data_IF_637414696455
#
_entry.id   IF_637414696455
#
_cell.length_a   1.000
_cell.length_b   1.000
_cell.length_c   1.000
_cell.angle_alpha   90.00
_cell.angle_beta   90.00
_cell.angle_gamma   90.00
#
_symmetry.space_group_name_H-M   'P 1'
#
loop_
_entity.id
_entity.type
_entity.pdbx_description
1 polymer ?
#
# COMPACT_ATOMS: atom_id res chain seq x y z
N UNK A 1 31.81 -25.54 -33.62
CA UNK A 1 30.55 -25.41 -33.76
C UNK A 1 30.18 -24.40 -32.72
N UNK A 2 29.91 -23.25 -33.06
CA UNK A 2 29.46 -21.85 -32.51
C UNK A 2 28.16 -22.10 -32.10
N UNK A 3 27.34 -22.30 -30.67
CA UNK A 3 25.61 -22.04 -30.62
C UNK A 3 25.28 -20.43 -30.40
N UNK A 4 24.48 -20.03 -31.70
CA UNK A 4 24.16 -18.76 -31.26
C UNK A 4 23.03 -18.94 -30.09
N UNK A 5 23.41 -18.08 -29.05
CA UNK A 5 22.31 -18.03 -28.11
C UNK A 5 21.42 -17.06 -29.01
N UNK A 6 20.25 -17.07 -29.17
CA UNK A 6 18.65 -16.22 -29.72
C UNK A 6 18.49 -15.51 -28.36
N UNK A 7 18.80 -14.45 -28.11
CA UNK A 7 18.34 -13.24 -27.15
C UNK A 7 16.90 -13.00 -27.75
N UNK A 8 15.78 -12.93 -27.06
CA UNK A 8 14.48 -13.25 -27.66
C UNK A 8 13.92 -11.70 -26.49
N UNK A 9 14.59 -10.71 -27.24
CA UNK A 9 14.45 -9.19 -27.12
C UNK A 9 12.67 -8.90 -26.61
N UNK A 10 12.12 -9.86 -25.11
CA UNK A 10 10.84 -9.31 -25.26
C UNK A 10 10.67 -7.98 -25.22
N UNK A 11 10.16 -7.19 -25.82
CA UNK A 11 9.26 -6.07 -25.93
C UNK A 11 7.84 -5.97 -24.90
N UNK A 12 8.51 -6.09 -23.62
CA UNK A 12 6.94 -5.81 -22.97
C UNK A 12 6.56 -4.24 -23.14
N UNK A 13 5.97 -4.50 -23.97
CA UNK A 13 4.93 -3.46 -23.85
C UNK A 13 3.96 -3.41 -22.78
N UNK A 14 4.31 -2.50 -21.76
CA UNK A 14 4.00 -2.16 -20.58
C UNK A 14 2.80 -1.85 -20.32
N UNK A 15 1.71 -3.03 -20.27
CA UNK A 15 -0.05 -2.67 -19.99
C UNK A 15 0.22 -1.73 -18.29
N UNK A 16 -0.63 -0.55 -18.34
CA UNK A 16 -0.70 -0.37 -17.13
C UNK A 16 -1.08 -1.60 -16.34
N UNK A 17 -0.38 -1.31 -14.70
CA UNK A 17 -1.13 -1.16 -14.10
C UNK A 17 -2.57 -0.89 -13.48
N UNK A 18 -3.27 -1.34 -14.33
CA UNK A 18 -4.46 -1.82 -13.78
C UNK A 18 -4.42 -2.13 -12.20
N UNK A 19 -5.45 -1.96 -11.28
CA UNK A 19 -5.31 -2.89 -10.57
C UNK A 19 -5.82 -4.02 -11.10
N UNK A 20 -5.19 -5.36 -11.38
CA UNK A 20 -5.11 -6.40 -11.43
C UNK A 20 -4.68 -7.38 -10.49
N UNK A 21 -6.17 -8.06 -9.81
CA UNK A 21 -6.12 -8.93 -9.36
C UNK A 21 -4.54 -9.82 -9.43
N UNK A 22 -4.69 -10.55 -8.40
CA UNK A 22 -3.35 -11.84 -8.29
C UNK A 22 -3.93 -12.79 -8.36
N UNK A 23 -3.55 -13.62 -9.02
CA UNK A 23 -4.07 -15.26 -9.83
C UNK A 23 -2.92 -16.17 -9.34
N UNK A 24 -3.86 -17.28 -9.20
CA UNK A 24 -2.90 -18.47 -8.28
C UNK A 24 -1.41 -18.38 -9.47
N UNK A 25 -1.37 -18.39 -10.50
CA UNK A 25 -0.51 -19.01 -11.07
C UNK A 25 1.00 -17.95 -10.71
N UNK A 26 0.69 -16.52 -10.46
CA UNK A 26 1.62 -15.71 -9.94
C UNK A 26 2.09 -16.15 -8.57
N UNK A 27 0.59 -16.64 -7.68
CA UNK A 27 1.24 -17.21 -5.93
C UNK A 27 2.03 -18.45 -6.57
N UNK A 28 1.47 -19.37 -7.07
CA UNK A 28 2.85 -20.14 -7.83
C UNK A 28 4.24 -20.28 -7.94
N UNK A 29 4.42 -18.91 -9.13
CA UNK A 29 5.68 -18.90 -9.40
C UNK A 29 6.33 -17.79 -8.04
N UNK A 30 5.58 -17.02 -7.12
CA UNK A 30 6.30 -16.51 -6.01
C UNK A 30 4.90 -16.74 -4.91
N UNK A 31 5.20 -17.37 -3.79
CA UNK A 31 4.24 -17.44 -3.01
C UNK A 31 4.23 -16.43 -2.11
N UNK A 32 5.12 -15.32 -1.92
CA UNK A 32 5.52 -13.97 -0.95
C UNK A 32 4.63 -13.07 -1.76
N UNK A 33 4.02 -13.61 -3.02
CA UNK A 33 3.20 -12.17 -3.20
C UNK A 33 1.95 -12.17 -2.49
N UNK A 34 1.27 -13.58 -2.21
CA UNK A 34 -0.07 -13.78 -0.89
C UNK A 34 0.59 -13.41 0.27
N UNK A 35 1.32 -12.64 0.73
CA UNK A 35 1.68 -11.73 1.72
C UNK A 35 0.59 -10.54 2.14
N UNK A 36 0.03 -10.02 1.13
CA UNK A 36 -1.00 -9.42 1.04
C UNK A 36 -0.18 -7.99 1.82
N UNK A 37 -1.16 -7.29 2.67
CA UNK A 37 -0.56 -5.81 3.51
C UNK A 37 1.10 -5.74 3.91
N UNK A 38 1.20 -7.11 4.14
CA UNK A 38 2.76 -7.08 3.99
C UNK A 38 3.62 -7.33 3.36
N UNK A 39 3.31 -7.53 2.13
CA UNK A 39 4.12 -7.78 1.29
C UNK A 39 5.22 -6.73 0.70
N UNK A 40 6.36 -6.84 1.04
CA UNK A 40 7.65 -5.69 0.84
C UNK A 40 7.68 -4.98 -0.54
N UNK A 41 7.74 -4.12 -0.93
CA UNK A 41 7.76 -3.75 -2.04
C UNK A 41 9.17 -3.24 -2.73
N UNK A 42 9.52 -4.04 -4.03
CA UNK A 42 11.07 -4.98 -4.10
C UNK A 42 11.24 -3.51 -5.39
N UNK A 43 12.38 -3.21 -5.09
CA UNK A 43 12.72 -2.05 -6.18
C UNK A 43 13.61 -2.87 -7.07
N UNK A 44 13.32 -3.49 -7.91
CA UNK A 44 14.64 -4.16 -8.96
C UNK A 44 14.76 -3.89 -10.18
N UNK A 45 14.96 -2.31 -10.51
CA UNK A 45 15.10 -1.65 -11.43
C UNK A 45 15.38 -0.37 -10.74
N UNK A 46 16.73 -0.10 -11.31
CA UNK A 46 16.97 1.48 -11.46
C UNK A 46 16.33 2.56 -11.20
N UNK A 47 16.21 3.24 -10.12
CA UNK A 47 15.80 4.67 -10.11
C UNK A 47 15.78 5.99 -11.42
N UNK A 48 14.87 5.82 -12.15
CA UNK A 48 15.04 6.78 -13.33
C UNK A 48 13.97 7.91 -13.02
N UNK A 49 13.81 9.05 -13.33
CA UNK A 49 12.98 10.28 -14.00
C UNK A 49 12.51 9.42 -14.78
N UNK A 50 11.05 9.52 -15.24
CA UNK A 50 10.01 9.51 -16.80
C UNK A 50 10.56 10.55 -17.82
N UNK A 51 10.44 10.06 -19.20
CA UNK A 51 10.92 10.76 -20.06
C UNK A 51 9.79 11.92 -20.00
N UNK A 52 10.00 13.28 -19.82
CA UNK A 52 9.64 14.31 -20.02
C UNK A 52 9.45 15.01 -21.18
N UNK A 53 8.31 15.60 -21.53
CA UNK A 53 8.33 16.11 -22.92
C UNK A 53 9.20 17.53 -23.00
N UNK A 54 9.45 17.30 -24.48
CA UNK A 54 11.10 18.70 -24.85
C UNK A 54 10.39 19.93 -23.46
N UNK A 55 11.59 20.72 -23.19
CA UNK A 55 11.50 21.85 -22.35
C UNK A 55 10.73 21.64 -20.73
N UNK A 56 10.33 20.58 -20.69
CA UNK A 56 9.62 20.93 -19.40
C UNK A 56 10.77 19.98 -18.28
N UNK A 57 10.80 20.48 -17.21
CA UNK A 57 11.47 20.02 -16.14
C UNK A 57 10.65 19.98 -14.70
N UNK A 58 10.94 18.93 -14.23
CA UNK A 58 10.17 19.00 -12.47
C UNK A 58 10.85 19.62 -11.78
N UNK A 59 9.60 20.72 -11.25
CA UNK A 59 10.11 21.69 -10.20
C UNK A 59 9.29 21.67 -8.62
N UNK A 60 8.45 20.46 -8.74
CA UNK A 60 7.71 20.02 -6.99
C UNK A 60 7.27 18.78 -7.29
N UNK A 61 7.43 18.23 -6.10
CA UNK A 61 6.68 16.66 -5.94
C UNK A 61 5.72 16.74 -5.01
N UNK A 62 4.67 15.88 -4.62
CA UNK A 62 3.72 16.15 -3.83
C UNK A 62 3.98 14.87 -3.53
N UNK A 63 3.76 13.93 -2.41
CA UNK A 63 3.48 12.48 -1.59
C UNK A 63 2.37 11.88 -1.19
N UNK A 64 1.75 11.31 -1.21
CA UNK A 64 1.51 10.59 0.24
C UNK A 64 1.90 9.04 0.25
N UNK A 65 2.77 8.54 1.15
CA UNK A 65 3.44 7.16 1.64
C UNK A 65 2.57 6.97 3.04
N UNK A 66 2.32 5.46 2.63
CA UNK A 66 2.04 4.44 3.62
C UNK A 66 3.10 3.87 4.53
N UNK A 67 3.13 4.19 5.47
CA UNK A 67 4.45 3.78 6.80
C UNK A 67 4.55 2.77 6.32
N UNK A 68 6.22 2.31 6.28
CA UNK A 68 7.04 1.43 6.48
C UNK A 68 6.53 -0.03 6.93
N UNK A 69 7.48 -1.38 6.47
CA UNK A 69 7.47 -2.51 7.39
C UNK A 69 6.98 -2.26 8.66
N UNK A 70 6.22 -3.11 9.44
CA UNK A 70 5.62 -2.96 10.82
C UNK A 70 5.68 -4.73 11.22
N UNK A 71 5.88 -4.36 12.67
CA UNK A 71 5.24 -5.49 13.04
C UNK A 71 3.74 -5.98 13.42
N UNK A 72 2.94 -6.69 13.73
CA UNK A 72 1.63 -7.23 13.85
C UNK A 72 0.79 -6.58 14.90
N UNK A 73 -0.45 -6.21 14.80
CA UNK A 73 -0.78 -5.14 15.30
C UNK A 73 -1.17 -5.92 16.95
N UNK A 74 -1.04 -7.15 17.15
CA UNK A 74 -1.61 -7.98 18.43
C UNK A 74 -0.62 -8.58 18.99
N UNK A 75 -0.21 -8.28 20.28
CA UNK A 75 0.88 -9.60 20.35
C UNK A 75 0.31 -10.76 20.77
N UNK A 76 -1.02 -10.76 20.93
CA UNK A 76 -2.08 -12.46 21.00
C UNK A 76 -1.51 -13.53 19.75
N UNK A 77 -0.95 -12.76 18.43
CA UNK A 77 -0.71 -13.55 17.67
C UNK A 77 0.23 -14.59 17.83
N UNK A 78 1.27 -13.47 18.33
CA UNK A 78 2.55 -13.97 18.63
C UNK A 78 2.64 -15.02 19.50
N UNK A 79 2.00 -14.89 20.58
CA UNK A 79 1.77 -15.50 21.71
C UNK A 79 0.82 -16.84 21.64
N UNK A 80 0.09 -16.63 20.73
CA UNK A 80 -0.94 -17.87 20.42
C UNK A 80 -0.17 -18.70 19.48
N UNK A 81 0.99 -18.23 18.51
CA UNK A 81 1.40 -19.40 17.69
C UNK A 81 2.48 -19.43 18.57
N UNK A 82 3.33 -19.31 19.38
CA UNK A 82 4.31 -19.67 20.27
C UNK A 82 3.92 -20.90 20.70
N UNK A 83 2.73 -20.57 22.09
CA UNK A 83 1.87 -21.69 22.48
C UNK A 83 1.07 -22.63 21.71
N UNK A 84 1.13 -22.66 20.63
CA UNK A 84 0.62 -23.71 19.80
C UNK A 84 1.72 -24.89 19.38
N UNK A 85 3.03 -24.02 19.10
CA UNK A 85 3.95 -24.59 18.34
C UNK A 85 4.47 -25.60 19.39
N UNK A 86 4.79 -24.64 21.15
CA UNK A 86 5.38 -25.66 22.01
C UNK A 86 4.47 -26.99 22.58
N UNK A 87 3.49 -26.69 22.80
CA UNK A 87 2.37 -27.32 23.11
C UNK A 87 2.05 -28.85 21.96
N UNK A 88 2.60 -28.46 20.66
CA UNK A 88 2.27 -29.51 19.83
C UNK A 88 3.27 -30.40 19.87
N UNK A 89 5.08 -29.66 20.30
CA UNK A 89 6.24 -30.19 20.34
C UNK A 89 6.07 -31.26 21.52
N UNK A 90 5.87 -30.53 22.60
CA UNK A 90 5.32 -31.13 24.27
C UNK A 90 4.25 -32.78 24.09
N UNK A 91 3.22 -32.88 22.92
CA UNK A 91 2.73 -33.55 22.78
C UNK A 91 3.16 -34.38 21.70
N UNK A 92 4.34 -34.26 21.29
CA UNK A 92 4.94 -34.80 19.89
C UNK A 92 3.97 -34.80 18.58
N UNK A 93 2.93 -33.84 18.47
CA UNK A 93 1.90 -33.65 17.41
C UNK A 93 2.94 -33.07 16.04
N UNK A 94 4.39 -32.64 16.16
CA UNK A 94 5.08 -31.68 15.21
C UNK A 94 4.63 -32.76 13.89
N UNK A 95 5.22 -32.63 12.67
CA UNK A 95 5.49 -32.65 11.33
C UNK A 95 7.64 -32.51 11.40
N UNK A 96 8.01 -32.66 10.20
CA UNK A 96 9.01 -32.03 10.03
C UNK A 96 8.68 -30.17 9.76
N UNK A 97 7.82 -30.23 9.18
CA UNK A 97 7.36 -28.93 8.89
C UNK A 97 7.20 -27.95 9.75
N UNK A 98 5.85 -28.81 10.68
CA UNK A 98 5.85 -28.35 12.02
C UNK A 98 6.82 -28.03 12.88
N UNK A 99 8.51 -28.72 13.16
CA UNK A 99 9.05 -28.69 13.60
C UNK A 99 10.27 -27.28 13.54
N UNK A 100 10.00 -26.89 11.73
CA UNK A 100 10.96 -25.58 11.07
C UNK A 100 10.20 -24.99 11.54
N UNK A 101 8.97 -24.88 11.53
CA UNK A 101 7.63 -23.22 12.09
C UNK A 101 8.16 -23.25 13.45
N UNK A 102 8.46 -24.01 14.33
CA UNK A 102 8.90 -23.96 15.60
C UNK A 102 9.89 -23.23 15.88
N UNK A 103 11.02 -23.93 15.47
CA UNK A 103 12.50 -23.00 15.27
C UNK A 103 12.56 -21.66 14.85
N UNK A 104 11.82 -21.76 13.56
CA UNK A 104 11.77 -20.02 13.09
C UNK A 104 10.92 -19.37 13.89
N UNK A 105 9.47 -19.93 14.68
CA UNK A 105 8.66 -19.06 15.30
C UNK A 105 9.56 -18.83 17.19
N UNK A 106 10.47 -19.70 17.31
CA UNK A 106 10.87 -19.61 18.36
C UNK A 106 11.40 -17.67 18.11
N UNK A 107 12.84 -17.99 17.06
CA UNK A 107 13.13 -16.55 16.79
C UNK A 107 12.97 -15.26 16.70
N UNK A 108 11.82 -15.96 16.06
CA UNK A 108 10.93 -14.34 15.78
C UNK A 108 10.27 -14.16 16.79
N UNK A 109 9.59 -14.54 17.87
CA UNK A 109 9.14 -14.58 19.09
C UNK A 109 9.62 -13.68 20.04
N UNK A 110 10.94 -14.01 19.85
CA UNK A 110 12.21 -13.18 21.24
C UNK A 110 12.22 -11.53 20.41
N UNK A 111 12.31 -11.58 18.87
CA UNK A 111 13.04 -10.73 18.62
C UNK A 111 11.52 -9.43 18.34
N UNK A 112 9.70 -9.75 18.65
CA UNK A 112 9.12 -9.11 18.39
C UNK A 112 7.92 -9.17 19.58
N UNK A 113 7.81 -9.74 20.58
CA UNK A 113 7.46 -10.14 21.69
C UNK A 113 7.42 -8.41 22.72
N UNK A 114 6.77 -8.08 22.97
CA UNK A 114 6.33 -6.56 23.22
C UNK A 114 6.46 -5.18 22.61
N UNK A 115 6.30 -5.59 21.21
CA UNK A 115 6.95 -4.68 20.04
C UNK A 115 5.44 -4.64 19.30
N UNK A 116 4.16 -4.70 19.23
CA UNK A 116 2.90 -5.08 18.28
C UNK A 116 2.93 -3.53 18.16
N UNK A 117 2.53 -3.52 16.72
CA UNK A 117 2.52 -2.06 16.00
C UNK A 117 3.82 -1.14 15.66
N UNK A 118 5.21 -1.52 16.25
CA UNK A 118 6.20 -1.24 15.86
C UNK A 118 6.42 -1.11 14.20
N UNK A 119 7.37 0.03 13.82
CA UNK A 119 7.66 -0.18 13.03
C UNK A 119 9.10 -1.16 12.74
N UNK A 120 9.22 -1.67 11.60
CA UNK A 120 10.72 -2.66 11.92
C UNK A 120 11.90 -1.71 11.41
N UNK A 121 13.27 -2.31 11.69
CA UNK A 121 14.57 -1.90 10.95
C UNK A 121 14.33 -1.52 9.29
N UNK A 122 14.12 -2.86 8.89
CA UNK A 122 13.39 -2.87 7.52
C UNK A 122 12.09 -1.84 6.94
N UNK A 123 11.39 -1.18 7.90
CA UNK A 123 10.72 -0.82 7.46
C UNK A 123 10.94 0.96 7.54
N UNK A 124 11.97 1.15 8.38
CA UNK A 124 12.68 2.30 8.50
C UNK A 124 13.65 2.48 7.10
N UNK A 125 14.07 1.35 6.40
CA UNK A 125 15.14 1.26 5.54
C UNK A 125 14.57 1.43 4.10
N UNK A 126 13.31 0.91 3.97
CA UNK A 126 12.06 1.15 3.14
C UNK A 126 12.02 2.62 2.78
N UNK A 127 11.72 3.23 3.75
CA UNK A 127 11.74 5.00 3.31
C UNK A 127 12.84 5.45 2.88
N UNK A 128 13.91 4.63 3.46
CA UNK A 128 15.35 5.26 2.97
C UNK A 128 15.70 5.44 1.77
N UNK A 129 15.23 4.01 1.31
CA UNK A 129 15.32 3.35 -0.20
C UNK A 129 14.63 4.53 -0.92
N UNK A 130 13.26 4.48 -0.74
CA UNK A 130 12.02 5.49 -1.53
C UNK A 130 12.49 7.00 -1.58
N UNK A 131 13.03 7.71 -0.20
CA UNK A 131 13.48 9.33 -0.26
C UNK A 131 14.92 9.12 -1.47
N UNK A 132 16.00 8.06 -1.44
CA UNK A 132 17.01 7.96 -2.39
C UNK A 132 16.51 8.13 -3.98
N UNK A 133 15.38 7.24 -4.34
CA UNK A 133 15.10 7.05 -5.51
C UNK A 133 14.29 8.41 -6.06
N UNK A 134 13.77 9.02 -5.26
CA UNK A 134 12.95 10.10 -5.08
C UNK A 134 13.74 11.28 -5.66
N UNK A 135 14.72 11.27 -4.62
CA UNK A 135 15.54 12.19 -4.94
C UNK A 135 16.55 12.03 -6.52
N UNK A 136 16.89 11.08 -6.73
CA UNK A 136 17.40 10.03 -7.77
C UNK A 136 16.61 10.67 -9.10
N UNK A 137 15.68 10.47 -9.04
CA UNK A 137 14.67 10.73 -10.26
C UNK A 137 14.57 12.34 -10.35
N UNK A 138 14.07 12.82 -9.44
CA UNK A 138 13.51 14.06 -9.57
C UNK A 138 14.49 15.38 -9.04
N UNK A 139 15.63 14.79 -8.79
CA UNK A 139 16.69 15.91 -8.44
C UNK A 139 16.39 17.15 -8.97
N UNK A 140 16.44 17.62 -10.53
CA UNK A 140 16.43 19.49 -10.98
C UNK A 140 15.33 19.93 -9.78
N UNK A 141 13.93 19.35 -9.31
CA UNK A 141 13.01 19.71 -8.61
C UNK A 141 13.97 20.68 -7.12
N UNK A 142 14.96 19.71 -6.68
CA UNK A 142 15.45 20.21 -5.54
C UNK A 142 16.54 21.40 -6.06
N UNK A 143 16.42 21.58 -7.24
CA UNK A 143 18.30 22.36 -7.83
C UNK A 143 17.61 24.35 -7.65
N UNK A 144 16.34 24.40 -7.87
CA UNK A 144 15.68 25.77 -8.27
C UNK A 144 14.90 25.58 -6.74
N UNK A 145 14.46 25.21 -5.86
CA UNK A 145 13.90 24.61 -4.70
C UNK A 145 14.50 24.09 -3.37
N UNK A 146 14.54 24.97 -1.86
CA UNK A 146 15.11 24.05 -1.03
C UNK A 146 14.24 23.44 0.12
N UNK A 147 13.20 23.77 -0.09
CA UNK A 147 12.56 23.07 1.20
C UNK A 147 11.62 22.29 0.63
N UNK A 148 12.03 20.87 1.73
CA UNK A 148 10.78 19.66 2.26
C UNK A 148 9.84 20.50 3.06
N UNK A 149 8.69 20.13 3.17
CA UNK A 149 7.45 20.16 4.20
C UNK A 149 6.65 19.07 3.78
N UNK A 150 6.69 18.20 5.33
CA UNK A 150 6.68 17.14 5.60
C UNK A 150 5.07 16.98 6.85
N UNK A 151 4.44 16.17 6.50
CA UNK A 151 3.29 15.86 7.54
C UNK A 151 3.35 14.22 7.68
N UNK A 152 2.88 13.95 9.21
CA UNK A 152 2.80 12.59 9.44
C UNK A 152 1.66 12.63 9.94
N UNK A 153 0.76 11.49 10.25
CA UNK A 153 -0.02 11.16 10.96
C UNK A 153 0.30 10.78 12.47
N UNK A 154 -0.56 10.92 13.61
CA UNK A 154 0.30 10.76 15.17
C UNK A 154 0.46 9.29 15.19
N UNK A 155 0.53 8.68 14.13
CA UNK A 155 0.89 6.88 14.87
C UNK A 155 2.99 6.96 14.73
N UNK A 156 3.07 6.28 15.91
CA UNK A 156 4.43 6.04 16.15
C UNK A 156 5.47 5.78 14.57
N UNK A 157 4.40 4.87 13.95
CA UNK A 157 5.23 3.87 12.82
C UNK A 157 5.20 5.23 11.85
N UNK A 158 4.11 6.09 11.62
CA UNK A 158 4.52 6.86 10.33
C UNK A 158 5.42 8.03 10.93
N UNK A 159 5.55 8.57 11.73
CA UNK A 159 6.22 9.55 12.32
C UNK A 159 7.96 9.21 12.07
N UNK A 160 8.00 7.67 12.71
CA UNK A 160 9.41 7.17 12.37
C UNK A 160 9.60 6.81 11.07
N UNK A 161 8.87 6.63 10.11
CA UNK A 161 8.77 6.47 8.23
C UNK A 161 9.17 7.85 7.89
N UNK A 162 8.63 8.51 8.58
CA UNK A 162 8.79 10.59 8.16
C UNK A 162 10.25 10.59 8.58
N UNK A 163 10.51 10.18 9.76
CA UNK A 163 12.19 10.64 10.34
C UNK A 163 12.99 10.09 9.32
N UNK A 164 12.71 8.72 8.81
CA UNK A 164 13.99 8.02 8.23
C UNK A 164 14.06 8.36 6.78
N UNK A 165 12.70 8.53 5.95
CA UNK A 165 12.96 9.56 5.15
C UNK A 165 13.95 10.63 4.96
N UNK A 166 13.66 11.69 5.83
CA UNK A 166 14.41 12.83 6.26
C UNK A 166 15.47 12.77 6.33
N UNK A 167 15.63 12.00 7.31
CA UNK A 167 17.43 11.30 7.41
C UNK A 167 17.88 11.52 6.06
N UNK A 168 17.51 10.46 5.25
CA UNK A 168 18.06 10.11 3.81
C UNK A 168 17.95 11.27 2.81
N UNK A 169 16.93 12.17 3.17
CA UNK A 169 17.09 13.73 2.57
C UNK A 169 18.10 14.61 2.98
N UNK A 170 18.15 14.49 4.14
CA UNK A 170 19.29 15.11 5.04
C UNK A 170 20.90 15.13 4.32
N UNK A 171 21.13 13.60 4.42
CA UNK A 171 22.20 12.64 4.02
C UNK A 171 22.47 13.18 2.37
N UNK A 172 21.62 13.46 1.89
CA UNK A 172 21.83 13.57 0.49
C UNK A 172 21.96 15.32 -0.11
N UNK A 173 21.62 15.60 0.41
CA UNK A 173 22.20 17.40 0.44
C UNK A 173 21.99 18.20 1.91
N UNK A 174 22.39 18.13 2.37
CA UNK A 174 22.47 18.87 3.92
C UNK A 174 22.30 20.58 3.65
N UNK A 175 22.28 21.09 2.96
CA UNK A 175 21.67 22.27 2.89
C UNK A 175 20.10 22.62 2.58
N UNK A 176 19.45 21.12 2.62
CA UNK A 176 17.96 21.67 2.25
C UNK A 176 17.35 21.76 3.70
N UNK A 177 16.05 22.86 2.96
CA UNK A 177 15.12 23.29 4.35
C UNK A 177 14.04 22.27 5.00
N UNK A 178 14.29 21.44 5.71
CA UNK A 178 13.41 20.54 5.75
C UNK A 178 12.45 21.03 7.12
N UNK A 179 11.29 21.31 7.23
CA UNK A 179 9.95 21.66 7.79
C UNK A 179 9.58 20.18 8.03
N UNK A 180 9.02 19.84 9.25
CA UNK A 180 8.14 18.76 9.41
C UNK A 180 7.31 18.78 10.86
N UNK A 181 6.24 18.00 10.84
CA UNK A 181 4.79 18.19 11.80
C UNK A 181 4.53 16.65 11.46
N UNK A 182 3.86 16.14 13.14
CA UNK A 182 2.85 15.34 13.09
C UNK A 182 1.53 15.96 14.29
N UNK A 183 1.03 17.60 13.49
CA UNK A 183 0.16 17.55 14.30
C UNK A 183 -1.71 16.90 14.22
N UNK A 184 -2.10 17.21 15.83
CA UNK A 184 -3.58 16.75 15.50
C UNK A 184 -4.48 17.39 14.47
N UNK A 185 -3.90 18.56 14.25
CA UNK A 185 -4.75 19.36 12.73
C UNK A 185 -4.71 18.84 11.62
N UNK A 186 -3.64 18.31 10.84
CA UNK A 186 -3.33 17.50 10.16
C UNK A 186 -3.88 16.16 9.79
N UNK A 187 -4.87 15.57 11.34
CA UNK A 187 -5.27 14.19 10.81
C UNK A 187 -6.69 14.43 10.39
N UNK A 188 -7.59 15.55 10.39
CA UNK A 188 -8.66 15.58 9.54
C UNK A 188 -8.34 15.48 7.86
N UNK A 189 -7.10 15.75 7.84
CA UNK A 189 -6.99 15.66 6.05
C UNK A 189 -5.97 14.28 5.81
N UNK A 190 -5.12 13.57 6.56
CA UNK A 190 -4.36 12.57 6.59
C UNK A 190 -4.47 11.25 6.67
N UNK A 191 -5.74 11.48 7.94
CA UNK A 191 -6.50 9.73 8.48
C UNK A 191 -7.64 10.64 9.44
N UNK A 192 -8.52 11.03 8.76
CA UNK A 192 -9.96 11.63 9.42
C UNK A 192 -10.65 10.76 10.22
N UNK A 193 -10.47 9.54 9.84
CA UNK A 193 -11.04 8.15 10.63
C UNK A 193 -10.67 8.12 11.36
N UNK A 194 -8.88 8.43 12.37
CA UNK A 194 -8.78 8.49 13.77
C UNK A 194 -8.95 8.78 14.31
N UNK A 195 -9.32 7.94 15.66
CA UNK A 195 -9.39 8.69 16.55
C UNK A 195 -8.40 10.16 17.32
N UNK A 196 -7.41 10.20 16.71
CA UNK A 196 -6.63 10.83 16.78
C UNK A 196 -7.40 12.43 15.91
N UNK A 197 -7.87 12.35 15.27
CA UNK A 197 -8.50 13.85 14.93
C UNK A 197 -9.46 13.90 15.76
N UNK A 198 -9.50 15.42 16.16
CA UNK A 198 -10.00 15.83 17.02
C UNK A 198 -11.20 16.60 16.99
N UNK A 199 -11.88 16.61 14.87
CA UNK A 199 -12.88 16.63 14.79
C UNK A 199 -13.72 15.56 14.02
N UNK A 200 -13.56 14.32 14.63
CA UNK A 200 -13.44 12.63 14.27
C UNK A 200 -15.08 12.82 14.50
N UNK A 201 -15.72 13.11 15.86
CA UNK A 201 -17.15 13.57 16.16
C UNK A 201 -18.27 14.28 15.15
N UNK A 202 -17.89 15.28 14.30
CA UNK A 202 -18.25 16.04 13.28
C UNK A 202 -18.92 15.79 12.02
N UNK A 203 -18.18 14.26 11.81
CA UNK A 203 -18.21 13.51 11.06
C UNK A 203 -18.18 11.60 11.03
N UNK A 204 -19.34 11.20 12.11
CA UNK A 204 -19.60 9.67 12.12
C UNK A 204 -19.40 9.01 11.78
N UNK A 205 -19.13 9.02 10.69
CA UNK A 205 -19.33 8.04 9.14
C UNK A 205 -17.91 7.60 9.02
N UNK A 206 -16.93 7.80 9.63
CA UNK A 206 -15.60 7.37 9.14
C UNK A 206 -15.12 6.27 9.89
N UNK A 207 -15.39 5.98 11.40
CA UNK A 207 -15.87 4.36 11.76
C UNK A 207 -16.29 3.34 11.37
N UNK A 208 -17.27 3.55 10.76
CA UNK A 208 -18.45 2.86 9.46
C UNK A 208 -17.69 1.70 8.68
N UNK A 209 -16.71 1.86 7.90
CA UNK A 209 -16.58 0.90 7.06
C UNK A 209 -15.66 -0.25 7.97
N UNK A 210 -15.01 -0.27 8.67
CA UNK A 210 -14.02 -1.03 9.71
C UNK A 210 -14.89 -1.79 10.14
N UNK A 211 -15.76 -0.83 11.23
CA UNK A 211 -16.92 -1.16 12.59
C UNK A 211 -17.82 -2.08 11.91
N UNK A 212 -18.57 -1.63 10.74
CA UNK A 212 -19.68 -1.87 9.44
C UNK A 212 -19.38 -3.49 9.21
N UNK A 213 -18.92 -4.75 10.42
CA UNK A 213 -18.59 -5.89 10.18
C UNK A 213 -20.15 -6.37 9.87
N UNK A 214 -21.30 -5.92 10.04
CA UNK A 214 -22.52 -6.92 9.41
C UNK A 214 -22.63 -6.67 8.19
N UNK A 215 -22.16 -5.59 6.81
CA UNK A 215 -22.20 -5.58 5.53
C UNK A 215 -21.16 -6.68 4.75
N UNK A 216 -20.30 -6.52 5.78
CA UNK A 216 -18.82 -7.51 4.86
C UNK A 216 -18.84 -8.95 5.45
N UNK A 217 -19.03 -8.97 6.66
CA UNK A 217 -18.26 -10.01 7.64
C UNK A 217 -19.57 -11.57 6.99
N UNK A 218 -20.40 -11.39 7.38
CA UNK A 218 -21.30 -12.49 6.87
C UNK A 218 -20.45 -13.89 4.86
N UNK A 219 -20.34 -12.34 4.25
CA UNK A 219 -19.49 -12.78 2.67
C UNK A 219 -17.98 -13.60 2.79
N UNK A 220 -17.28 -12.79 4.03
CA UNK A 220 -15.71 -12.88 4.12
C UNK A 220 -15.98 -13.86 5.34
N UNK A 221 -16.86 -14.30 6.05
CA UNK A 221 -16.81 -16.05 7.10
C UNK A 221 -16.72 -17.11 5.74
N UNK A 222 -17.91 -16.76 4.99
CA UNK A 222 -18.28 -17.81 3.93
C UNK A 222 -17.38 -17.88 3.47
N UNK A 223 -16.79 -16.67 2.46
CA UNK A 223 -15.38 -17.38 1.96
C UNK A 223 -14.15 -17.81 2.35
N UNK A 224 -14.02 -17.72 3.86
CA UNK A 224 -12.92 -18.51 4.58
C UNK A 224 -13.26 -19.95 4.43
N UNK A 225 -14.02 -20.16 5.11
CA UNK A 225 -15.07 -21.53 4.99
C UNK A 225 -14.61 -22.42 3.74
N UNK A 226 -14.99 -21.30 2.37
CA UNK A 226 -15.10 -22.52 1.54
C UNK A 226 -13.69 -22.49 0.53
N UNK A 227 -12.77 -21.63 0.98
CA UNK A 227 -11.51 -21.66 0.64
C UNK A 227 -10.17 -22.42 1.74
N UNK A 228 -10.27 -22.59 2.75
CA UNK A 228 -9.83 -23.18 3.99
C UNK A 228 -10.22 -24.66 3.89
N UNK A 229 -9.36 -25.39 3.86
CA UNK A 229 -8.94 -26.96 4.02
C UNK A 229 -8.42 -27.26 5.01
N UNK A 230 -8.91 -27.51 6.43
CA UNK A 230 -8.33 -27.53 7.34
C UNK A 230 -7.61 -28.91 7.46
N UNK A 231 -7.97 -29.89 7.01
CA UNK A 231 -6.59 -31.19 6.69
C UNK A 231 -5.44 -30.89 6.05
N UNK A 232 -5.68 -30.27 5.24
CA UNK A 232 -4.73 -29.70 4.13
C UNK A 232 -3.41 -28.62 4.91
N UNK A 233 -4.40 -27.89 5.16
CA UNK A 233 -3.59 -26.96 5.53
C UNK A 233 -2.64 -26.97 7.36
N UNK A 234 -3.60 -27.71 7.72
CA UNK A 234 -2.70 -27.89 9.82
C UNK A 234 -2.58 -29.25 9.31
N UNK A 235 -2.21 -30.56 8.12
CA UNK A 235 -1.76 -31.37 8.53
C UNK A 235 -0.28 -31.59 8.15
N UNK A 236 0.00 -30.51 7.27
CA UNK A 236 1.16 -30.07 6.88
C UNK A 236 2.29 -29.96 8.04
N UNK A 237 2.03 -28.95 9.71
CA UNK A 237 2.60 -28.52 10.07
C UNK A 237 2.07 -29.65 11.67
N UNK A 238 1.10 -30.32 12.11
CA UNK A 238 0.82 -31.36 13.20
C UNK A 238 0.36 -32.92 12.32
N UNK A 239 0.44 -33.86 13.45
CA UNK A 239 0.01 -35.12 12.72
C UNK A 239 -1.19 -35.56 12.81
N UNK A 240 -1.87 -34.44 14.26
CA UNK A 240 -3.59 -34.42 14.12
C UNK A 240 -3.80 -32.64 13.98
N UNK A 241 -4.44 -32.31 12.72
CA UNK A 241 -4.81 -31.25 11.83
C UNK A 241 -5.41 -30.56 13.14
N UNK A 242 -6.38 -31.46 14.62
CA UNK A 242 -7.68 -30.73 14.84
C UNK A 242 -6.91 -30.50 16.25
N UNK A 243 -5.15 -30.43 16.05
CA UNK A 243 -4.66 -30.41 17.34
C UNK A 243 -4.54 -28.17 17.71
N UNK A 244 -4.99 -27.68 16.55
CA UNK A 244 -4.93 -26.28 16.44
C UNK A 244 -5.76 -25.54 17.20
N UNK A 245 -6.85 -26.76 17.49
CA UNK A 245 -8.39 -25.91 18.60
C UNK A 245 -7.68 -26.44 19.90
N UNK A 246 -6.62 -26.61 20.31
CA UNK A 246 -6.20 -26.55 21.75
C UNK A 246 -5.84 -25.12 22.46
N UNK A 247 -5.95 -24.68 21.10
CA UNK A 247 -5.05 -22.88 21.08
C UNK A 247 -6.40 -21.92 20.75
N UNK A 248 -7.07 -22.05 19.40
CA UNK A 248 -8.07 -21.33 18.43
C UNK A 248 -9.38 -22.15 18.82
N UNK A 249 -10.23 -21.14 19.07
CA UNK A 249 -11.18 -21.37 18.99
C UNK A 249 -12.21 -22.20 17.84
N UNK A 250 -11.78 -22.44 16.77
CA UNK A 250 -12.09 -22.77 15.71
C UNK A 250 -10.92 -22.62 14.32
N UNK A 251 -11.04 -23.70 13.17
CA UNK A 251 -10.05 -23.76 12.02
C UNK A 251 -10.46 -22.14 11.39
N UNK A 252 -11.28 -21.55 11.00
CA UNK A 252 -11.37 -19.95 10.59
C UNK A 252 -10.57 -19.38 11.40
N UNK A 253 -10.41 -19.31 12.76
CA UNK A 253 -9.72 -18.41 13.37
C UNK A 253 -8.10 -19.09 13.56
N UNK A 254 -7.95 -20.27 13.48
CA UNK A 254 -6.45 -20.26 13.19
C UNK A 254 -5.60 -20.23 12.14
N UNK A 255 -6.48 -20.79 11.28
CA UNK A 255 -6.43 -20.35 9.41
C UNK A 255 -5.73 -18.97 9.68
N UNK A 256 -6.57 -18.19 9.69
CA UNK A 256 -6.44 -16.83 9.56
C UNK A 256 -5.48 -16.41 10.38
N UNK A 257 -4.59 -17.02 11.73
CA UNK A 257 -3.75 -16.62 13.02
C UNK A 257 -2.59 -16.77 11.91
N UNK A 258 -2.77 -18.04 11.47
CA UNK A 258 -1.21 -18.84 10.91
C UNK A 258 -0.96 -18.02 9.44
N UNK A 259 -2.06 -17.98 8.50
CA UNK A 259 -1.52 -16.75 7.82
C UNK A 259 -1.01 -15.70 7.93
N UNK A 260 -1.41 -14.73 8.53
CA UNK A 260 -1.48 -13.31 9.39
C UNK A 260 0.53 -13.73 10.16
N UNK A 261 0.29 -14.70 10.60
CA UNK A 261 2.06 -15.28 11.12
C UNK A 261 3.16 -15.09 9.96
N UNK A 262 3.12 -16.14 9.05
CA UNK A 262 3.58 -16.20 8.21
C UNK A 262 3.55 -15.18 7.28
N UNK A 263 2.69 -14.34 7.09
CA UNK A 263 2.95 -13.01 5.96
C UNK A 263 3.31 -12.00 6.63
N UNK A 264 3.27 -11.71 8.24
CA UNK A 264 4.02 -10.58 8.85
C UNK A 264 5.56 -10.50 8.31
N UNK A 265 6.38 -11.76 8.44
CA UNK A 265 7.29 -12.07 8.59
C UNK A 265 8.04 -11.47 7.45
N UNK A 266 7.30 -10.79 6.73
CA UNK A 266 7.65 -10.32 5.21
C UNK A 266 8.23 -8.84 5.85
N UNK A 267 7.83 -8.41 7.02
CA UNK A 267 7.79 -7.11 7.55
C UNK A 267 9.62 -7.19 8.18
N UNK A 268 10.22 -8.17 8.28
CA UNK A 268 11.36 -8.31 8.45
C UNK A 268 12.25 -8.32 7.99
N UNK A 269 11.96 -8.32 6.87
CA UNK A 269 12.71 -8.73 5.66
C UNK A 269 13.06 -10.22 4.45
N UNK A 270 13.05 -9.60 3.51
CA UNK A 270 12.67 -10.93 2.67
C UNK A 270 13.79 -12.59 2.80
N UNK A 271 14.69 -12.02 3.48
CA UNK A 271 15.11 -13.37 3.98
C UNK A 271 14.47 -14.36 5.22
N UNK A 272 13.89 -13.28 5.95
CA UNK A 272 13.07 -13.99 6.93
C UNK A 272 11.47 -14.29 6.71
N UNK A 273 10.90 -14.53 5.49
CA UNK A 273 10.16 -14.67 5.18
C UNK A 273 9.72 -16.34 5.92
N UNK A 274 8.72 -16.69 5.74
CA UNK A 274 7.65 -17.56 6.23
C UNK A 274 6.87 -18.12 5.29
N UNK A 275 6.71 -17.42 4.57
CA UNK A 275 5.50 -17.63 3.25
C UNK A 275 5.94 -19.42 2.54
N UNK A 276 7.19 -19.39 2.21
CA UNK A 276 7.31 -20.79 1.78
C UNK A 276 6.87 -21.91 2.94
N UNK A 277 6.73 -21.69 3.66
CA UNK A 277 6.10 -22.59 4.53
C UNK A 277 4.43 -23.43 3.94
N UNK A 278 3.84 -22.13 3.26
CA UNK A 278 2.52 -22.12 2.93
C UNK A 278 2.46 -23.53 1.56
N UNK A 279 1.56 -24.50 1.17
CA UNK A 279 1.18 -24.47 0.33
C UNK A 279 0.83 -23.18 -0.88
N UNK A 280 1.15 -22.80 -2.12
CA UNK A 280 0.62 -21.97 -2.57
C UNK A 280 -0.60 -21.77 -3.08
N UNK A 281 -0.93 -23.25 -3.18
CA UNK A 281 -2.72 -22.45 -3.40
C UNK A 281 -3.71 -22.35 -2.37
N UNK A 282 -3.22 -22.86 -1.32
CA UNK A 282 -3.16 -22.25 -0.13
C UNK A 282 -3.54 -21.16 0.56
N UNK A 283 -1.98 -20.72 0.28
CA UNK A 283 -1.97 -19.43 0.46
C UNK A 283 -2.69 -18.40 -0.78
N UNK A 284 -2.81 -18.40 -1.73
CA UNK A 284 -4.00 -17.62 -2.61
C UNK A 284 -5.00 -17.80 -2.21
N UNK A 285 -5.73 -19.01 -1.70
CA UNK A 285 -7.08 -19.04 -1.15
C UNK A 285 -7.26 -17.95 0.10
N UNK A 286 -6.04 -17.85 1.14
CA UNK A 286 -6.29 -17.20 2.35
C UNK A 286 -5.96 -16.17 1.84
N UNK A 287 -5.09 -15.71 1.09
CA UNK A 287 -5.03 -13.75 0.44
C UNK A 287 -6.40 -13.78 -0.36
N UNK A 288 -6.97 -14.57 -1.06
CA UNK A 288 -8.36 -14.24 -1.86
C UNK A 288 -9.72 -13.88 -0.73
N UNK A 289 -9.39 -14.69 0.39
CA UNK A 289 -10.11 -13.82 1.80
C UNK A 289 -9.39 -12.56 2.21
N UNK A 290 -8.42 -12.29 2.85
CA UNK A 290 -8.23 -11.01 3.06
C UNK A 290 -8.12 -9.60 2.30
N UNK A 291 -7.96 -10.32 0.84
CA UNK A 291 -7.93 -9.21 0.01
C UNK A 291 -9.14 -8.77 0.05
N UNK A 292 -10.13 -9.53 -0.36
CA UNK A 292 -12.13 -9.44 -0.52
C UNK A 292 -12.64 -8.56 0.78
N UNK A 293 -11.35 -8.73 1.96
CA UNK A 293 -11.88 -7.91 3.20
C UNK A 293 -11.37 -6.41 3.01
N UNK A 294 -10.30 -6.45 2.48
CA UNK A 294 -9.67 -4.92 2.19
C UNK A 294 -10.54 -4.18 1.21
N UNK A 295 -10.79 -4.99 0.13
CA UNK A 295 -11.34 -4.59 -1.43
C UNK A 295 -12.76 -3.91 -0.38
N UNK A 296 -13.42 -4.65 0.50
CA UNK A 296 -15.06 -4.17 1.29
C UNK A 296 -15.02 -3.03 2.36
N UNK A 297 -13.46 -2.66 2.28
CA UNK A 297 -13.47 -1.38 3.21
C UNK A 297 -12.98 -0.06 2.26
N UNK A 298 -11.93 -0.48 1.19
CA UNK A 298 -11.07 0.55 0.73
C UNK A 298 -11.00 0.55 -0.58
N UNK A 299 -11.43 -0.40 -1.47
CA UNK A 299 -12.21 -0.28 -2.94
C UNK A 299 -13.08 0.46 -3.31
N UNK A 300 -13.54 0.10 -4.27
CA UNK A 300 -14.43 0.38 -5.24
C UNK A 300 -15.55 -0.36 -5.05
N UNK A 301 -15.94 -1.13 -3.82
CA UNK A 301 -17.12 -1.77 -3.44
C UNK A 301 -18.44 -1.18 -3.53
N UNK A 302 -19.34 -2.29 -3.77
CA UNK A 302 -20.71 -2.00 -3.96
C UNK A 302 -21.70 -1.31 -2.50
N UNK A 303 -20.84 -2.31 -1.50
CA UNK A 303 -21.40 -2.13 0.18
C UNK A 303 -22.06 -0.98 0.07
N UNK A 304 -21.25 0.21 0.29
CA UNK A 304 -20.86 1.42 0.58
C UNK A 304 -21.81 2.95 0.05
N UNK A 305 -22.13 2.47 -1.47
CA UNK A 305 -22.45 3.72 -2.33
C UNK A 305 -21.43 4.15 -3.25
N UNK A 306 -20.07 4.40 -2.35
CA UNK A 306 -19.30 5.26 -2.64
C UNK A 306 -18.25 6.09 -1.72
N UNK A 307 -19.06 5.79 0.00
CA UNK A 307 -18.87 6.70 0.83
C UNK A 307 -17.30 6.44 1.40
N UNK A 308 -17.19 4.76 1.59
CA UNK A 308 -15.80 4.86 1.91
C UNK A 308 -14.20 5.45 0.95
N UNK A 309 -14.72 5.59 -0.11
CA UNK A 309 -13.19 6.32 -1.26
C UNK A 309 -14.00 7.79 -1.00
N UNK A 310 -15.24 8.32 -1.04
CA UNK A 310 -15.47 9.67 -0.96
C UNK A 310 -14.86 10.39 0.26
N UNK A 311 -14.46 9.56 1.17
CA UNK A 311 -14.12 10.02 2.30
C UNK A 311 -12.84 10.62 2.32
N UNK A 312 -11.77 10.05 1.11
CA UNK A 312 -10.62 11.13 0.55
C UNK A 312 -10.32 12.54 0.05
N UNK A 313 -11.76 12.91 0.17
CA UNK A 313 -11.93 14.38 -0.55
C UNK A 313 -10.74 15.23 -0.14
N UNK A 314 -11.01 15.09 1.23
CA UNK A 314 -10.32 15.88 2.68
C UNK A 314 -8.66 16.06 1.71
N UNK A 315 -7.91 14.91 1.64
CA UNK A 315 -6.86 15.03 1.33
C UNK A 315 -6.39 15.32 -0.19
N UNK A 316 -7.38 14.64 -1.16
CA UNK A 316 -7.22 15.43 -2.59
C UNK A 316 -7.53 16.76 -2.60
N UNK A 317 -8.32 17.41 -1.52
CA UNK A 317 -8.72 18.88 -1.69
C UNK A 317 -6.93 19.65 -1.17
N UNK A 318 -6.40 19.03 0.03
CA UNK A 318 -5.00 19.68 0.62
C UNK A 318 -3.73 19.38 -1.02
N UNK A 319 -4.00 18.39 -1.46
CA UNK A 319 -3.01 18.48 -2.82
C UNK A 319 -3.42 19.58 -3.60
N UNK A 320 -4.39 19.85 -4.10
CA UNK A 320 -5.07 20.86 -5.09
C UNK A 320 -4.46 22.29 -4.62
N UNK A 321 -4.92 22.23 -3.20
CA UNK A 321 -4.60 23.13 -2.48
C UNK A 321 -3.16 23.85 -2.62
N UNK A 322 -2.29 22.81 -2.12
CA UNK A 322 -1.02 23.44 -2.02
C UNK A 322 -0.39 22.94 -3.45
N UNK A 323 -0.67 22.43 -4.56
CA UNK A 323 -0.76 22.37 -6.23
C UNK A 323 -0.71 23.96 -6.63
N UNK A 324 -1.87 24.67 -6.44
CA UNK A 324 -1.95 25.72 -6.50
C UNK A 324 -1.02 27.04 -6.19
N UNK A 325 -0.42 26.69 -4.69
CA UNK A 325 0.06 27.20 -4.05
C UNK A 325 1.82 27.61 -4.53
N UNK A 326 1.89 26.13 -5.25
CA UNK A 326 3.12 25.66 -5.32
C UNK A 326 3.64 26.12 -7.32
N UNK A 327 2.77 25.99 -7.65
CA UNK A 327 2.46 26.57 -9.07
C UNK A 327 2.67 28.18 -8.91
N UNK A 328 1.91 28.34 -8.42
CA UNK A 328 2.09 30.42 -8.07
C UNK A 328 3.18 30.66 -8.08
N UNK A 329 4.18 30.23 -7.07
CA UNK A 329 5.55 30.09 -6.90
C UNK A 329 6.17 29.49 -5.26
N UNK A 330 7.19 29.71 -4.93
CA UNK A 330 7.61 29.63 -3.75
C UNK A 330 8.59 28.98 -3.55
N UNK A 331 9.34 28.38 -2.61
CA UNK A 331 10.49 27.75 -2.28
C UNK A 331 10.44 25.98 -2.08
N UNK A 332 8.97 25.94 -1.85
CA UNK A 332 8.98 24.25 -1.97
C UNK A 332 9.26 23.24 -3.38
N UNK A 333 10.47 22.66 -3.00
CA UNK A 333 10.57 21.38 -3.81
C UNK A 333 9.63 20.19 -3.48
N UNK A 334 9.43 19.85 -2.47
CA UNK A 334 8.71 18.16 -2.21
C UNK A 334 7.71 18.88 -1.02
N UNK A 335 6.69 18.06 -0.67
CA UNK A 335 5.66 18.33 0.22
C UNK A 335 5.05 16.96 -0.16
N UNK A 336 5.86 16.31 1.66
CA UNK A 336 5.75 14.62 1.54
C UNK A 336 4.55 14.63 2.92
N UNK A 337 3.65 13.57 2.76
CA UNK A 337 2.72 13.39 3.60
C UNK A 337 2.79 11.72 4.12
N UNK A 338 2.77 11.53 5.20
CA UNK A 338 3.07 9.89 5.57
C UNK A 338 1.48 9.42 6.41
N UNK A 339 1.44 8.23 6.03
CA UNK A 339 0.32 7.81 6.41
C UNK A 339 -0.15 6.59 6.34
N UNK A 340 -1.01 5.85 5.79
CA UNK A 340 -1.87 4.86 6.05
C UNK A 340 -2.56 4.06 4.45
N UNK A 341 -2.48 2.86 4.14
CA UNK A 341 -2.86 2.47 2.93
C UNK A 341 -4.06 2.97 2.04
N UNK A 342 -4.96 2.43 3.26
CA UNK A 342 -6.43 2.73 2.54
C UNK A 342 -6.41 4.11 2.07
N UNK A 343 -5.67 4.99 2.89
CA UNK A 343 -6.05 6.64 2.04
C UNK A 343 -5.24 6.47 0.86
N UNK A 344 -4.22 6.00 0.58
CA UNK A 344 -3.82 5.38 -1.12
C UNK A 344 -4.99 5.25 -1.84
N UNK A 345 -5.80 3.96 -1.79
CA UNK A 345 -6.40 2.88 -2.69
C UNK A 345 -7.73 4.03 -2.52
N UNK A 346 -7.97 4.95 -1.40
CA UNK A 346 -9.60 5.44 -1.54
C UNK A 346 -8.99 6.60 -2.59
N UNK A 347 -7.85 7.47 -2.53
CA UNK A 347 -7.60 8.81 -3.39
C UNK A 347 -7.56 7.98 -4.62
N UNK A 348 -7.34 7.27 -5.08
CA UNK A 348 -6.82 6.07 -6.09
C UNK A 348 -8.21 6.07 -7.31
N UNK A 349 -9.51 5.62 -6.40
CA UNK A 349 -10.64 5.52 -6.65
C UNK A 349 -11.36 6.42 -6.82
N UNK A 350 -11.19 7.18 -5.68
CA UNK A 350 -11.63 9.37 -5.61
C UNK A 350 -11.38 9.62 -6.93
N UNK A 351 -10.08 9.47 -7.58
CA UNK A 351 -9.41 10.61 -9.08
C UNK A 351 -9.70 9.27 -10.17
N UNK A 352 -10.27 8.24 -9.80
CA UNK A 352 -10.61 7.51 -10.58
C UNK A 352 -9.33 7.25 -11.67
N UNK A 353 -8.75 6.75 -11.11
CA UNK A 353 -7.30 5.82 -11.41
C UNK A 353 -7.37 4.70 -12.85
N UNK A 354 -7.30 4.50 -13.85
CA UNK A 354 -7.08 3.58 -14.24
C UNK A 354 -7.47 2.01 -13.80
N UNK A 355 -8.01 1.35 -14.03
CA UNK A 355 -7.77 -0.23 -12.71
C UNK A 355 -8.57 -0.11 -11.56
N UNK A 356 -8.52 0.97 -11.07
CA UNK A 356 -9.21 1.05 -10.06
C UNK A 356 -10.67 1.50 -9.36
N UNK A 357 -11.39 1.86 -10.34
CA UNK A 357 -12.65 1.85 -10.24
C UNK A 357 -13.53 0.51 -10.40
N UNK A 358 -13.04 -0.08 -10.75
CA UNK A 358 -13.76 -1.51 -11.15
C UNK A 358 -14.73 -1.76 -9.70
N UNK A 359 -15.93 -2.31 -9.81
CA UNK A 359 -17.11 -2.90 -8.92
C UNK A 359 -16.99 -4.35 -9.28
N UNK A 360 -17.05 -4.40 -8.19
CA UNK A 360 -17.76 -6.63 -7.85
C UNK A 360 -18.46 -6.82 -6.69
N UNK A 361 -19.26 -7.37 -6.73
CA UNK A 361 -20.34 -7.75 -6.01
C UNK A 361 -19.99 -9.36 -5.44
N UNK A 362 -19.14 -10.24 -6.17
CA UNK A 362 -18.99 -11.07 -6.05
C UNK A 362 -17.35 -11.34 -5.56
N UNK A 363 -17.53 -11.92 -3.85
CA UNK A 363 -16.94 -12.25 -3.04
C UNK A 363 -15.58 -13.12 -4.00
N UNK A 364 -15.78 -13.68 -4.86
CA UNK A 364 -15.18 -15.06 -5.79
C UNK A 364 -14.67 -14.30 -6.75
N UNK A 365 -14.71 -13.38 -6.86
CA UNK A 365 -14.25 -12.59 -8.50
C UNK A 365 -13.53 -11.22 -8.04
N UNK A 366 -13.57 -10.90 -6.82
CA UNK A 366 -12.55 -9.51 -6.59
C UNK A 366 -11.43 -9.50 -6.61
N UNK A 367 -10.65 -10.97 -6.40
CA UNK A 367 -9.67 -10.66 -7.06
C UNK A 367 -8.84 -10.89 -8.30
N UNK A 368 -9.96 -11.07 -9.10
CA UNK A 368 -9.37 -10.67 -10.43
C UNK A 368 -9.23 -8.59 -11.10
N UNK A 369 -9.88 -8.20 -10.09
CA UNK A 369 -10.07 -6.49 -10.31
C UNK A 369 -9.51 -5.34 -9.13
N UNK A 370 -8.98 -6.44 -8.44
CA UNK A 370 -8.20 -5.88 -6.87
C UNK A 370 -7.15 -6.95 -6.54
N UNK A 371 -6.48 -6.04 -5.98
CA UNK A 371 -4.64 -6.58 -4.90
C UNK A 371 -4.74 -5.52 -4.17
N UNK A 372 -4.84 -5.90 -2.86
CA UNK A 372 -4.38 -4.91 -2.09
C UNK A 372 -2.63 -5.26 -1.66
N UNK A 373 -2.16 -6.14 -2.30
CA UNK A 373 -0.75 -6.27 -2.49
C UNK A 373 0.04 -5.29 -3.13
N UNK A 374 -0.68 -4.88 -4.33
CA UNK A 374 -0.13 -3.54 -5.02
C UNK A 374 0.12 -2.41 -4.02
N UNK A 375 -0.17 -2.49 -2.98
CA UNK A 375 -0.35 -1.30 -2.24
C UNK A 375 0.86 -1.72 -1.15
N UNK A 376 1.72 -1.78 -1.31
CA UNK A 376 3.09 -2.89 -0.46
C UNK A 376 3.37 -1.71 1.14
N UNK A 377 4.24 -2.48 2.10
CA UNK A 377 4.93 -1.47 2.92
C UNK A 377 5.66 -0.28 2.56
N UNK A 378 5.77 0.93 2.67
CA UNK A 378 6.43 2.02 2.55
C UNK A 378 5.73 2.78 0.86
N UNK A 379 4.45 2.03 0.40
CA UNK A 379 3.38 2.24 -1.41
C UNK A 379 3.90 4.08 -1.09
N UNK A 380 4.27 4.57 -2.23
CA UNK A 380 4.04 5.81 -2.32
C UNK A 380 3.72 6.28 -3.20
N UNK A 381 2.35 6.95 -3.45
CA UNK A 381 1.24 7.73 -4.27
C UNK A 381 2.24 9.02 -4.47
N UNK A 382 2.91 9.19 -5.46
CA UNK A 382 3.91 10.28 -5.91
C UNK A 382 2.85 11.01 -7.21
N UNK A 383 2.41 12.74 -7.03
CA UNK A 383 2.76 13.71 -8.06
C UNK A 383 3.66 14.48 -8.48
N UNK A 384 4.33 14.75 -9.44
CA UNK A 384 5.31 15.29 -9.80
C UNK A 384 4.94 16.15 -10.89
N UNK A 385 5.42 17.75 -10.42
CA UNK A 385 4.86 19.01 -11.38
C UNK A 385 6.08 19.23 -12.39
N UNK A 386 5.61 19.53 -13.44
CA UNK A 386 6.64 20.08 -14.65
C UNK A 386 5.99 21.39 -15.09
N UNK A 387 7.72 22.26 -15.57
CA UNK A 387 7.20 23.21 -15.73
C UNK A 387 8.35 23.64 -16.82
N UNK A 388 7.82 24.13 -18.09
CA UNK A 388 8.88 24.44 -19.07
C UNK A 388 8.99 26.37 -19.38
N UNK A 389 9.72 27.19 -19.91
CA UNK A 389 10.23 28.34 -20.22
C UNK A 389 9.19 29.09 -20.49
N UNK A 390 7.84 28.40 -20.89
CA UNK A 390 6.58 29.51 -21.28
C UNK A 390 6.00 29.50 -20.05
N UNK A 391 6.18 28.75 -18.85
CA UNK A 391 5.34 28.88 -17.61
C UNK A 391 4.26 27.96 -18.21
N UNK A 392 4.27 26.89 -18.84
CA UNK A 392 3.21 26.05 -18.65
C UNK A 392 3.39 24.98 -18.28
N UNK A 393 2.31 24.29 -17.32
CA UNK A 393 2.73 22.86 -15.76
C UNK A 393 1.64 21.90 -16.81
N UNK A 394 2.76 20.11 -16.63
CA UNK A 394 2.41 19.41 -16.58
C UNK A 394 2.13 18.56 -15.42
N UNK A 395 1.26 18.05 -14.90
CA UNK A 395 1.69 16.67 -13.62
C UNK A 395 1.76 15.68 -14.33
N UNK A 396 2.28 14.84 -13.51
CA UNK A 396 2.42 12.98 -13.59
C UNK A 396 2.18 12.53 -12.13
N UNK A 397 1.42 11.38 -12.06
CA UNK A 397 1.29 10.82 -10.79
C UNK A 397 1.97 9.42 -11.80
N UNK A 398 2.47 8.94 -10.00
CA UNK A 398 2.30 7.15 -9.78
C UNK A 398 2.27 6.52 -8.61
N UNK A 399 1.94 5.46 -8.88
CA UNK A 399 2.61 4.51 -7.34
C UNK A 399 3.65 3.71 -7.31
N UNK A 400 3.94 3.91 -6.91
CA UNK A 400 5.79 3.44 -6.36
C UNK A 400 6.02 3.16 -7.57
N UNK A 401 6.50 4.16 -8.42
CA UNK A 401 6.94 4.84 -9.50
C UNK A 401 6.10 3.96 -10.81
N UNK A 402 5.21 3.22 -10.84
CA UNK A 402 4.37 3.06 -11.98
C UNK A 402 3.53 3.99 -12.21
N UNK A 403 3.24 4.35 -13.51
CA UNK A 403 3.03 5.45 -13.77
C UNK A 403 1.21 4.90 -13.69
N UNK A 404 0.61 6.35 -12.78
CA UNK A 404 -0.86 6.25 -13.31
C UNK A 404 -1.75 6.73 -14.31
N UNK A 405 -2.95 6.69 -14.66
CA UNK A 405 -3.72 7.20 -15.72
C UNK A 405 -5.45 7.72 -15.31
N UNK A 406 -5.28 8.26 -15.82
CA UNK A 406 -6.80 8.89 -15.68
C UNK A 406 -7.75 9.56 -16.91
N UNK A 407 -8.91 9.40 -17.18
CA UNK A 407 -9.74 9.14 -18.06
C UNK A 407 -10.24 10.46 -18.25
N UNK A 408 -8.86 11.26 -18.74
CA UNK A 408 -8.61 12.81 -19.21
C UNK A 408 -7.80 12.52 -20.23
N UNK A 409 -7.61 13.52 -21.20
CA UNK A 409 -6.32 13.68 -22.22
C UNK A 409 -5.18 14.01 -22.33
N UNK A 410 -4.43 12.84 -22.46
CA UNK A 410 -3.17 12.69 -21.98
C UNK A 410 -2.00 14.49 -23.07
N UNK A 411 -1.26 14.67 -22.33
CA UNK A 411 -0.56 15.57 -23.25
C UNK A 411 0.32 15.40 -24.94
N UNK A 412 -0.21 16.34 -25.25
CA UNK A 412 0.31 16.19 -26.60
C UNK A 412 0.85 17.77 -27.11
N UNK A 413 2.30 17.28 -27.70
CA UNK A 413 3.21 18.55 -28.26
C UNK A 413 2.74 19.50 -29.57
N UNK A 414 2.95 20.70 -30.01
CA UNK A 414 2.74 21.24 -30.80
C UNK A 414 3.29 20.84 -32.41
N UNK A 415 3.53 18.96 -31.95
CA UNK A 415 4.29 17.99 -33.52
C UNK A 415 3.00 17.15 -33.22
N UNK A 416 1.91 17.02 -32.15
CA UNK A 416 0.93 16.46 -32.49
C UNK A 416 1.55 15.12 -31.11
N UNK A 417 2.41 14.80 -31.00
CA UNK A 417 3.12 13.79 -29.96
C UNK A 417 2.48 13.55 -28.83
N UNK A 418 2.13 12.58 -28.60
CA UNK A 418 1.23 12.51 -27.04
C UNK A 418 2.34 11.86 -26.31
N UNK A 419 2.06 12.14 -24.71
CA UNK A 419 3.12 11.52 -23.67
C UNK A 419 1.98 10.94 -22.46
N UNK A 420 1.34 9.38 -22.71
CA UNK A 420 0.81 9.03 -21.40
C UNK A 420 1.42 9.23 -20.63
N UNK A 421 0.15 9.57 -19.50
CA UNK A 421 0.74 9.84 -17.78
C UNK A 421 1.33 11.31 -17.74
N UNK A 422 1.12 12.12 -18.81
CA UNK A 422 1.54 13.75 -18.63
C UNK A 422 0.60 14.34 -18.95
N UNK A 423 -0.26 15.10 -18.03
CA UNK A 423 -1.67 15.44 -18.22
C UNK A 423 -1.01 17.75 -18.13
N UNK A 424 -1.71 18.39 -18.95
CA UNK A 424 -1.97 20.15 -18.48
C UNK A 424 -2.01 19.77 -16.99
N UNK A 425 -2.26 20.94 -16.12
CA UNK A 425 -2.63 20.98 -14.92
C UNK A 425 -3.92 21.60 -15.12
N UNK A 426 -4.55 22.45 -15.84
CA UNK A 426 -5.51 23.04 -16.04
C UNK A 426 -6.61 22.09 -16.46
N UNK A 427 -6.50 20.50 -17.19
CA UNK A 427 -6.97 19.57 -17.64
C UNK A 427 -7.56 18.60 -16.34
N UNK A 428 -6.15 18.38 -15.88
CA UNK A 428 -5.98 17.66 -14.23
C UNK A 428 -6.54 18.07 -13.15
N UNK A 429 -6.38 19.12 -12.93
CA UNK A 429 -7.73 20.16 -11.90
C UNK A 429 -8.97 20.22 -12.18
N UNK A 430 -9.24 20.48 -13.34
CA UNK A 430 -10.69 20.38 -13.21
C UNK A 430 -11.50 18.81 -13.36
N UNK A 431 -10.12 17.93 -13.73
CA UNK A 431 -10.89 16.35 -13.44
C UNK A 431 -10.91 16.46 -11.99
N UNK A 432 -9.91 16.63 -10.63
CA UNK A 432 -9.93 16.56 -10.10
C UNK A 432 -11.10 17.69 -9.11
N UNK A 433 -11.69 18.76 -9.01
CA UNK A 433 -12.79 19.47 -9.27
C UNK A 433 -13.73 18.72 -9.08
N UNK A 434 -14.03 18.08 -10.48
CA UNK A 434 -15.29 17.45 -10.80
C UNK A 434 -15.66 15.66 -10.00
N UNK A 435 -14.21 15.16 -9.62
CA UNK A 435 -14.25 13.96 -8.53
C UNK A 435 -14.51 14.24 -7.14
N UNK A 436 -14.18 15.97 -6.62
CA UNK A 436 -14.47 16.45 -5.52
C UNK A 436 -16.34 16.02 -5.60
N UNK A 437 -16.79 17.26 -6.37
CA UNK A 437 -18.02 17.59 -6.68
C UNK A 437 -18.93 16.27 -6.32
N UNK A 438 -18.38 15.07 -7.10
CA UNK A 438 -18.79 13.89 -6.91
C UNK A 438 -18.89 13.44 -5.47
N UNK A 439 -17.69 13.13 -4.87
CA UNK A 439 -17.72 13.22 -3.70
C UNK A 439 -18.22 13.82 -2.34
N UNK A 440 -18.76 15.11 -2.57
CA UNK A 440 -19.63 16.00 -1.91
C UNK A 440 -21.22 15.59 -2.05
N UNK A 441 -21.21 15.27 -3.12
CA UNK A 441 -22.83 15.05 -3.84
C UNK A 441 -23.11 13.24 -3.04
N UNK A 442 -22.13 12.49 -2.47
CA UNK A 442 -22.32 11.35 -2.42
C UNK A 442 -22.29 11.52 -0.56
N UNK A 443 -21.29 11.91 -0.03
CA UNK A 443 -21.30 13.01 1.70
C UNK A 443 -22.60 13.17 1.77
N UNK A 444 -23.37 14.03 1.34
CA UNK A 444 -24.10 14.32 1.27
C UNK A 444 -25.87 14.00 1.38
N UNK A 445 -25.88 12.96 0.56
CA UNK A 445 -26.92 11.85 0.29
C UNK A 445 -26.96 10.94 1.08
N UNK A 446 -26.50 11.24 2.64
CA UNK A 446 -25.98 9.64 3.09
C UNK A 446 -25.99 10.49 4.54
#
# INVERSE_FOLDING_TARGET
MKRLASIILGLALGLPLAAQGLSPEEVQADVRRAADWYAGYHYDTPAAAPAAPSGFKPFNISTYARHGARLYSKESLYDNIHKLMTRAEAAGQLTPEGRELLEKSEAVYHKVRGRAYDLTEYGQQQHRTVAGRIWKAWKPAFKGRRTIDARSTQTNRTILSMTAALDEYRRLDGKLNIRFDASAADMGVLNPTSKYNPRAEERDWSRAFEADTARWNPAFNRLWKDNLDPVHVFGRFFKDPAFVLTVFKDYTTAGRMLYFYLSFSETLGAEESLMYLLDPADAWKMWECENFRMYSCCGATPLYHGRNWALEEALLRDFVKYWDEDIAGGDVAARLRFGHDYKISGTLVLLDAEGWGHCEADPHKVWRIYDYGNMPMASTLLFALYRNRKGEVLVRASLDEEVLRFPISAYRDSRGREYPGFYRWEDFKAHCEKRLALADKILENT
#
